data_IF_230460966093
#
_entry.id   IF_230460966093
#
_cell.length_a   1.000
_cell.length_b   1.000
_cell.length_c   1.000
_cell.angle_alpha   90.00
_cell.angle_beta   90.00
_cell.angle_gamma   90.00
#
_symmetry.space_group_name_H-M   'P 1'
#
loop_
_entity.id
_entity.type
_entity.pdbx_description
1 polymer ?
#
# COMPACT_ATOMS: atom_id res chain seq x y z
N UNK A 1 5.78 3.20 16.65
CA UNK A 1 6.39 2.26 15.91
C UNK A 1 6.09 2.86 14.57
N UNK A 2 4.82 2.97 13.79
CA UNK A 2 4.74 3.67 12.46
C UNK A 2 4.73 4.77 12.54
N UNK A 3 4.72 6.10 13.44
CA UNK A 3 4.86 7.09 13.90
C UNK A 3 6.09 7.36 13.21
N UNK A 4 7.16 6.55 13.56
CA UNK A 4 8.75 6.52 13.27
C UNK A 4 8.86 6.24 12.10
N UNK A 5 8.33 5.46 11.05
CA UNK A 5 8.41 5.71 9.85
C UNK A 5 8.33 6.67 8.56
N UNK A 6 7.27 7.72 9.39
CA UNK A 6 6.82 8.69 9.33
C UNK A 6 7.95 10.05 9.42
N UNK A 7 8.51 10.04 10.26
CA UNK A 7 9.31 10.73 11.09
C UNK A 7 10.69 10.65 10.74
N UNK A 8 11.16 9.84 9.72
CA UNK A 8 12.56 9.65 9.17
C UNK A 8 12.42 9.23 7.65
N UNK A 9 11.59 9.45 6.86
CA UNK A 9 11.27 9.28 5.72
C UNK A 9 11.80 7.75 5.03
N UNK A 10 12.59 6.62 5.95
CA UNK A 10 12.78 5.55 5.72
C UNK A 10 11.52 4.39 4.95
N UNK A 11 11.75 4.15 3.54
CA UNK A 11 11.25 3.14 3.29
C UNK A 11 11.00 2.30 3.76
N UNK A 12 9.98 1.25 4.72
CA UNK A 12 10.18 0.13 5.23
C UNK A 12 10.24 -1.10 3.81
N UNK A 13 11.40 -1.95 4.11
CA UNK A 13 11.15 -3.15 3.28
C UNK A 13 10.14 -3.75 3.93
N UNK A 14 9.42 -5.09 1.93
CA UNK A 14 8.97 -5.60 2.24
C UNK A 14 8.40 -7.01 3.38
N UNK A 15 9.87 -7.37 3.91
CA UNK A 15 9.55 -7.93 5.50
C UNK A 15 8.73 -7.51 6.45
N UNK A 16 9.36 -5.95 6.67
CA UNK A 16 8.45 -5.14 7.92
C UNK A 16 7.03 -5.30 7.45
N UNK A 17 6.97 -4.69 6.23
CA UNK A 17 5.37 -4.58 6.60
C UNK A 17 4.17 -5.98 6.51
N UNK A 18 5.18 -7.13 5.21
CA UNK A 18 4.45 -8.41 6.00
C UNK A 18 3.96 -8.84 7.55
N UNK A 19 5.09 -8.36 8.78
CA UNK A 19 5.28 -8.51 9.68
C UNK A 19 4.20 -7.82 10.51
N UNK A 20 3.96 -5.92 9.86
CA UNK A 20 3.34 -5.61 10.23
C UNK A 20 1.63 -6.56 10.37
N UNK A 21 1.56 -6.52 9.04
CA UNK A 21 -0.08 -7.35 8.16
C UNK A 21 -0.14 -8.55 9.38
N UNK A 22 1.25 -9.12 9.57
CA UNK A 22 0.66 -10.49 10.55
C UNK A 22 0.17 -10.05 12.14
N UNK A 23 0.94 -9.06 12.35
CA UNK A 23 0.62 -8.37 13.58
C UNK A 23 -1.03 -7.99 13.75
N UNK A 24 -1.30 -7.20 12.63
CA UNK A 24 -2.66 -7.31 12.80
C UNK A 24 -3.86 -7.95 13.08
N UNK A 25 -3.27 -9.19 11.80
CA UNK A 25 -4.01 -9.91 12.43
C UNK A 25 -4.57 -10.95 13.61
N UNK A 26 -2.77 -10.60 14.22
CA UNK A 26 -2.94 -11.33 15.26
C UNK A 26 -3.64 -10.65 16.57
N UNK A 27 -3.95 -9.23 16.66
CA UNK A 27 -4.72 -8.64 17.40
C UNK A 27 -6.05 -8.09 16.57
N UNK A 28 -6.06 -8.83 15.50
CA UNK A 28 -7.65 -8.68 14.74
C UNK A 28 -7.82 -7.44 14.56
N UNK A 29 -7.25 -6.67 14.00
CA UNK A 29 -7.66 -5.17 13.48
C UNK A 29 -7.50 -4.97 12.34
N UNK A 30 -8.67 -4.59 11.50
CA UNK A 30 -8.36 -4.27 10.32
C UNK A 30 -8.09 -3.00 10.23
N UNK A 31 -8.34 -1.96 11.27
CA UNK A 31 -8.34 -0.64 10.73
C UNK A 31 -6.81 -0.56 10.96
N UNK A 32 -6.35 -1.38 11.32
CA UNK A 32 -4.41 -1.26 11.50
C UNK A 32 -3.60 -1.95 9.96
N UNK A 33 -4.19 -2.81 9.58
CA UNK A 33 -4.05 -3.34 8.08
C UNK A 33 -4.27 -2.23 6.95
N UNK A 34 -5.57 -1.82 7.03
CA UNK A 34 -5.70 -0.39 6.41
C UNK A 34 -4.46 0.82 6.29
N UNK A 35 -4.45 1.31 7.29
CA UNK A 35 -3.32 2.22 7.77
C UNK A 35 -1.92 1.99 7.34
N UNK A 36 -1.88 0.67 7.65
CA UNK A 36 -0.35 -0.05 6.59
C UNK A 36 -0.30 0.12 5.62
N UNK A 37 -1.62 -0.07 4.43
CA UNK A 37 -2.02 -0.20 2.92
C UNK A 37 -1.48 1.14 2.32
N UNK A 38 -2.37 2.08 3.29
CA UNK A 38 -2.73 3.49 3.04
C UNK A 38 -0.75 3.99 3.00
N UNK A 39 -0.83 3.93 3.80
CA UNK A 39 1.11 3.63 3.80
C UNK A 39 2.07 3.47 3.68
N UNK A 40 1.90 2.55 3.12
CA UNK A 40 2.93 1.53 1.67
C UNK A 40 2.46 2.79 0.08
N UNK A 41 1.27 2.88 0.26
CA UNK A 41 0.91 3.60 -0.78
C UNK A 41 1.45 5.07 -1.15
N UNK A 42 1.57 6.08 0.27
CA UNK A 42 2.20 7.36 0.79
C UNK A 42 3.43 7.15 -0.18
N UNK A 43 4.16 6.53 0.14
CA UNK A 43 5.94 5.82 -0.27
C UNK A 43 5.48 5.54 -1.44
N UNK A 44 4.45 5.22 -2.04
CA UNK A 44 4.83 4.96 -3.54
C UNK A 44 5.57 2.87 -3.63
N UNK A 45 5.08 2.59 -2.73
CA UNK A 45 5.73 1.13 -2.86
C UNK A 45 5.20 0.04 -3.38
N UNK A 46 5.64 -1.01 -4.33
CA UNK A 46 5.22 -1.60 -5.36
C UNK A 46 4.48 -2.82 -4.29
N UNK A 47 5.00 -2.95 -3.21
CA UNK A 47 4.35 -3.83 -2.20
C UNK A 47 2.96 -3.71 -2.16
N UNK A 48 2.42 -2.36 -2.22
CA UNK A 48 0.88 -1.91 -1.89
C UNK A 48 -0.18 -2.38 -2.66
N UNK A 49 0.19 -3.34 -3.58
CA UNK A 49 -0.69 -4.11 -4.50
C UNK A 49 -0.78 -5.35 -3.58
N UNK A 50 0.37 -6.01 -3.58
CA UNK A 50 0.74 -7.10 -2.73
C UNK A 50 -0.18 -7.23 -1.39
N UNK A 51 -0.24 -6.28 -0.27
CA UNK A 51 -0.46 -6.10 0.80
C UNK A 51 -2.25 -5.59 0.47
N UNK A 52 -2.75 -5.02 -0.04
CA UNK A 52 -3.54 -4.40 -0.64
C UNK A 52 -4.51 -5.90 -0.91
N UNK A 53 -4.14 -6.83 -1.48
CA UNK A 53 -4.72 -7.92 -1.79
C UNK A 53 -4.80 -8.79 -1.00
N UNK A 54 -3.69 -9.10 0.17
CA UNK A 54 -3.55 -9.99 1.68
C UNK A 54 -4.37 -9.06 2.71
N UNK A 55 -4.67 -8.00 2.71
CA UNK A 55 -5.72 -7.41 3.75
C UNK A 55 -6.86 -7.42 3.39
N UNK A 56 -7.38 -8.14 1.88
CA UNK A 56 -8.74 -8.30 1.49
C UNK A 56 -8.62 -9.81 2.27
N UNK A 57 -7.95 -10.50 1.66
CA UNK A 57 -7.86 -11.87 1.85
C UNK A 57 -8.07 -12.38 3.20
N UNK A 58 -6.81 -12.00 4.14
CA UNK A 58 -6.61 -11.88 5.49
C UNK A 58 -7.42 -12.12 6.17
N UNK A 59 -8.18 -10.40 6.08
CA UNK A 59 -9.44 -9.40 7.28
C UNK A 59 -10.47 -9.31 6.58
N UNK A 60 -11.71 -9.49 7.60
CA UNK A 60 -13.16 -9.74 7.00
C UNK A 60 -13.12 -7.96 7.02
N UNK A 61 -13.06 -7.10 6.06
CA UNK A 61 -13.09 -5.85 5.79
C UNK A 61 -14.57 -5.44 5.65
N UNK A 62 -14.91 -4.22 6.30
CA UNK A 62 -16.07 -3.73 6.23
C UNK A 62 -16.46 -2.96 4.82
N UNK A 63 -17.75 -2.80 4.16
CA UNK A 63 -17.51 -2.16 2.56
C UNK A 63 -17.03 -1.11 2.72
N UNK A 64 -17.16 0.00 4.08
CA UNK A 64 -16.16 1.46 3.58
C UNK A 64 -14.73 1.31 3.96
N UNK A 65 -14.01 -0.18 4.38
CA UNK A 65 -13.06 -0.26 4.41
C UNK A 65 -12.15 -0.68 3.16
N UNK A 66 -13.04 -1.64 2.45
CA UNK A 66 -13.00 -1.98 0.91
C UNK A 66 -12.64 -1.01 0.39
N UNK A 67 -14.01 -0.21 0.06
CA UNK A 67 -13.82 1.35 -0.79
C UNK A 67 -12.37 2.34 -0.39
N UNK A 68 -12.35 2.39 0.89
CA UNK A 68 -10.57 2.98 1.21
C UNK A 68 -10.15 2.53 0.79
N UNK A 69 -9.82 0.94 0.67
CA UNK A 69 -8.64 0.24 0.03
C UNK A 69 -8.63 0.41 -1.76
N UNK A 70 -10.04 0.29 -2.19
CA UNK A 70 -10.08 0.49 -3.70
C UNK A 70 -9.62 1.82 -4.47
N UNK A 71 -9.81 2.92 -3.34
CA UNK A 71 -9.21 4.10 -3.96
C UNK A 71 -8.13 4.74 -4.19
N UNK A 72 -7.36 3.64 -3.07
CA UNK A 72 -5.41 3.33 -3.37
C UNK A 72 -4.85 2.96 -4.68
N UNK A 73 -4.99 3.93 -5.46
CA UNK A 73 -4.44 3.37 -6.64
C UNK A 73 -2.52 3.80 -6.42
N UNK A 74 -1.67 2.44 -6.66
CA UNK A 74 -0.47 2.94 -6.96
C UNK A 74 -0.09 3.77 -8.08
N UNK A 75 0.19 5.17 -7.97
CA UNK A 75 0.74 6.09 -8.87
C UNK A 75 2.29 4.89 -10.01
N UNK A 76 1.65 4.23 -10.63
CA UNK A 76 2.75 3.29 -11.65
C UNK A 76 2.38 3.90 -12.91
N UNK A 77 1.26 4.58 -13.62
CA UNK A 77 1.57 4.99 -14.36
C UNK A 77 1.97 5.83 -15.02
N UNK A 78 3.35 6.05 -15.12
CA UNK A 78 3.26 7.29 -15.88
C UNK A 78 4.80 6.56 -16.95
N UNK A 79 3.54 6.33 -18.21
CA UNK A 79 4.52 5.53 -19.47
C UNK A 79 4.64 6.79 -20.04
N UNK A 80 5.79 7.55 -19.63
CA UNK A 80 6.19 8.33 -20.73
C UNK A 80 6.30 7.19 -21.91
N UNK A 81 5.06 7.85 -22.88
CA UNK A 81 5.42 7.44 -24.68
C UNK A 81 5.90 8.88 -25.08
N UNK A 82 6.72 9.11 -25.50
CA UNK A 82 8.06 9.51 -26.17
C UNK A 82 7.55 9.07 -27.57
N UNK A 83 6.63 9.29 -28.44
CA UNK A 83 6.64 9.18 -30.17
C UNK A 83 7.28 10.68 -30.95
N UNK A 84 8.91 10.34 -30.30
CA UNK A 84 9.23 11.37 -31.36
C UNK A 84 9.19 10.61 -32.62
N UNK A 85 8.10 11.63 -33.36
CA UNK A 85 8.17 11.72 -35.01
C UNK A 85 9.22 12.79 -36.11
N UNK A 86 10.05 12.64 -35.85
CA UNK A 86 10.71 13.48 -37.24
C UNK A 86 10.26 12.58 -38.39
N UNK A 87 9.89 14.00 -39.10
CA UNK A 87 10.03 13.87 -41.14
C UNK A 87 8.43 14.76 -40.78
N UNK A 88 8.09 16.01 -41.65
CA UNK A 88 9.73 16.37 -43.15
C UNK A 88 9.87 17.85 -42.94
#
# INVERSE_FOLDING_TARGET
MMEHFQQINRIPTDQVMDEFLNCAKKTNCPDEAIKLVKLAASFGLPSTLKLKSRTEQEFELSEKQKNTLEGIQSDSDSSDSDSDSDRD
#
